data_IF_497630101772
#
_entry.id   IF_497630101772
#
_cell.length_a   1.000
_cell.length_b   1.000
_cell.length_c   1.000
_cell.angle_alpha   90.00
_cell.angle_beta   90.00
_cell.angle_gamma   90.00
#
_symmetry.space_group_name_H-M   'P 1'
#
loop_
_entity.id
_entity.type
_entity.pdbx_description
1 polymer ?
#
# COMPACT_ATOMS: atom_id res chain seq x y z
N UNK A 1 7.64 -17.71 -10.38
CA UNK A 1 6.40 -16.81 -11.18
C UNK A 1 5.55 -16.21 -10.66
N UNK A 2 5.57 -14.55 -11.08
CA UNK A 2 4.82 -13.99 -10.17
C UNK A 2 3.37 -13.62 -10.43
N UNK A 3 2.77 -13.77 -9.04
CA UNK A 3 1.42 -13.31 -9.57
C UNK A 3 0.61 -12.38 -10.39
N UNK A 4 -0.26 -12.30 -10.99
CA UNK A 4 -0.73 -10.86 -11.79
C UNK A 4 -1.21 -9.86 -10.47
N UNK A 5 -1.25 -10.10 -8.85
CA UNK A 5 -1.65 -9.04 -8.49
C UNK A 5 0.14 -8.36 -7.91
N UNK A 6 1.40 -9.04 -7.87
CA UNK A 6 2.35 -8.85 -7.75
C UNK A 6 2.69 -7.97 -8.38
N UNK A 7 2.48 -8.18 -9.76
CA UNK A 7 3.00 -7.32 -11.03
C UNK A 7 2.13 -5.99 -10.83
N UNK A 8 1.12 -5.82 -10.57
CA UNK A 8 0.03 -4.92 -10.44
C UNK A 8 0.49 -3.93 -8.94
N UNK A 9 0.94 -4.71 -8.35
CA UNK A 9 1.36 -3.56 -7.04
C UNK A 9 2.89 -3.29 -7.12
N UNK A 10 4.03 -4.00 -7.99
CA UNK A 10 5.12 -4.04 -7.98
C UNK A 10 4.74 -2.42 -8.82
N UNK A 11 4.22 -2.38 -9.92
CA UNK A 11 4.08 -0.72 -10.95
C UNK A 11 3.35 -0.05 -10.58
N UNK A 12 2.14 0.15 -9.50
CA UNK A 12 2.11 0.69 -8.68
C UNK A 12 2.84 1.93 -7.96
N UNK A 13 4.21 0.91 -7.37
CA UNK A 13 4.59 1.34 -6.27
C UNK A 13 5.66 2.15 -6.96
N UNK A 14 6.29 1.84 -8.57
CA UNK A 14 6.83 2.26 -8.77
C UNK A 14 6.15 3.75 -9.46
N UNK A 15 4.98 3.84 -10.07
CA UNK A 15 4.60 5.32 -10.17
C UNK A 15 4.41 6.37 -9.15
N UNK A 16 4.36 5.69 -8.02
CA UNK A 16 3.94 6.44 -6.56
C UNK A 16 5.21 6.91 -5.57
N UNK A 17 6.32 6.34 -6.42
CA UNK A 17 7.68 6.26 -5.86
C UNK A 17 8.45 7.50 -6.78
N UNK A 18 7.75 7.56 -8.33
CA UNK A 18 8.32 7.90 -8.99
C UNK A 18 7.73 9.82 -8.75
N UNK A 19 6.54 9.72 -8.57
CA UNK A 19 6.02 10.69 -8.14
C UNK A 19 6.19 11.69 -6.94
N UNK A 20 6.44 10.71 -5.91
CA UNK A 20 7.03 11.41 -4.56
C UNK A 20 8.32 11.66 -4.13
N UNK A 21 8.75 10.83 -4.92
CA UNK A 21 10.22 10.48 -4.17
C UNK A 21 11.16 10.21 -5.76
N UNK A 22 11.31 11.27 -6.63
CA UNK A 22 12.41 11.78 -7.40
C UNK A 22 13.82 11.26 -7.08
N UNK A 23 14.42 10.74 -7.48
CA UNK A 23 15.90 10.77 -7.17
C UNK A 23 15.97 9.44 -6.07
N UNK A 24 14.84 8.75 -5.41
CA UNK A 24 15.09 7.61 -5.22
C UNK A 24 16.06 6.72 -5.51
N UNK A 25 17.44 6.16 -4.37
CA UNK A 25 17.77 5.30 -4.80
C UNK A 25 17.17 4.05 -4.76
N UNK A 26 18.13 2.97 -6.31
CA UNK A 26 17.12 1.76 -6.64
C UNK A 26 16.57 0.86 -5.66
N UNK A 27 18.10 0.38 -4.64
CA UNK A 27 18.15 -0.50 -3.35
C UNK A 27 16.91 -0.19 -2.07
N UNK A 28 16.95 1.35 -1.79
CA UNK A 28 15.50 1.66 -1.28
C UNK A 28 14.36 1.39 -1.98
N UNK A 29 14.13 1.75 -2.87
CA UNK A 29 12.69 1.46 -3.96
C UNK A 29 12.40 -0.11 -3.93
N UNK A 30 13.47 -0.66 -3.93
CA UNK A 30 13.34 -2.42 -4.34
C UNK A 30 12.84 -2.93 -2.34
N UNK A 31 13.35 -2.15 -1.41
CA UNK A 31 13.02 -2.06 -0.22
C UNK A 31 11.47 -1.97 0.14
N UNK A 32 11.00 -0.84 -0.28
CA UNK A 32 10.03 -0.09 -0.13
C UNK A 32 8.96 -1.01 -1.15
N UNK A 33 9.30 -1.92 -1.93
CA UNK A 33 8.53 -2.59 -3.16
C UNK A 33 8.37 -3.70 -2.03
N UNK A 34 9.39 -4.52 -1.57
CA UNK A 34 9.32 -5.42 -0.43
C UNK A 34 8.41 -5.25 0.95
N UNK A 35 8.09 -4.30 1.24
CA UNK A 35 7.37 -3.46 2.23
C UNK A 35 5.58 -3.80 1.80
N UNK A 36 5.92 -3.11 0.94
CA UNK A 36 4.36 -2.43 0.43
C UNK A 36 3.53 -4.07 -0.05
N UNK A 37 4.46 -4.99 -0.72
CA UNK A 37 3.46 -6.26 -0.43
C UNK A 37 3.31 -6.92 0.63
N UNK A 38 4.21 -6.71 1.56
CA UNK A 38 3.31 -6.95 3.14
C UNK A 38 2.33 -6.31 3.49
N UNK A 39 2.56 -5.18 3.39
CA UNK A 39 1.47 -4.38 3.79
C UNK A 39 -0.26 -4.66 3.14
N UNK A 40 0.01 -4.98 1.81
CA UNK A 40 -0.92 -5.64 0.67
C UNK A 40 -1.82 -6.73 1.06
N UNK A 41 -0.63 -7.74 1.65
CA UNK A 41 -1.74 -8.82 2.67
C UNK A 41 -2.12 -8.60 3.35
N UNK A 42 -1.80 -7.36 4.51
CA UNK A 42 -2.40 -7.33 5.49
C UNK A 42 -3.73 -6.12 5.51
N UNK A 43 -3.45 -5.31 3.96
CA UNK A 43 -4.80 -4.82 3.95
C UNK A 43 -6.15 -5.40 3.37
N UNK A 44 -5.86 -6.85 2.80
CA UNK A 44 -6.90 -7.32 1.74
C UNK A 44 -7.84 -7.50 2.90
N UNK A 45 -7.84 -8.34 4.22
CA UNK A 45 -8.77 -8.22 5.18
C UNK A 45 -9.63 -7.22 5.92
N UNK A 46 -9.14 -5.88 5.81
CA UNK A 46 -9.33 -4.89 6.28
C UNK A 46 -10.27 -4.15 5.23
N UNK A 47 -9.62 -4.53 3.65
CA UNK A 47 -10.60 -3.61 2.51
C UNK A 47 -11.94 -4.60 2.56
N UNK A 48 -11.92 -5.26 3.14
CA UNK A 48 -12.71 -6.70 2.54
C UNK A 48 -14.12 -6.53 3.67
N UNK A 49 -13.40 -5.49 4.56
CA UNK A 49 -14.12 -5.52 5.88
C UNK A 49 -16.25 -4.64 5.33
N UNK A 50 -17.24 -5.31 5.58
CA UNK A 50 -17.95 -4.31 4.87
C UNK A 50 -18.16 -3.35 5.80
N UNK A 51 -18.20 -1.83 5.15
CA UNK A 51 -18.02 -0.33 5.52
C UNK A 51 -19.65 0.23 4.81
N UNK A 52 -20.31 0.77 5.67
CA UNK A 52 -21.59 1.11 5.40
C UNK A 52 -20.99 2.78 5.74
N UNK A 53 -21.79 4.02 4.54
CA UNK A 53 -21.58 5.15 3.91
C UNK A 53 -21.65 5.77 5.49
N UNK A 54 -22.48 5.31 6.43
CA UNK A 54 -22.53 5.87 7.81
C UNK A 54 -21.32 5.89 8.68
N UNK A 55 -20.64 4.81 8.32
CA UNK A 55 -19.88 4.28 9.21
C UNK A 55 -18.54 5.69 10.13
N UNK A 56 -18.71 6.05 10.98
CA UNK A 56 -17.61 6.39 11.45
C UNK A 56 -16.18 6.55 11.52
N UNK A 57 -15.35 7.02 11.36
CA UNK A 57 -14.18 6.72 11.93
C UNK A 57 -14.24 6.59 13.32
N UNK A 58 -13.47 5.38 13.80
CA UNK A 58 -12.83 5.14 14.87
C UNK A 58 -12.78 6.66 15.96
N UNK A 59 -13.48 7.02 16.97
CA UNK A 59 -13.03 8.06 17.99
C UNK A 59 -11.42 8.59 18.20
N UNK A 60 -10.70 9.39 17.81
CA UNK A 60 -9.57 9.74 18.14
C UNK A 60 -9.59 10.71 19.27
N UNK A 61 -9.34 9.68 20.73
CA UNK A 61 -8.67 10.84 21.78
C UNK A 61 -8.34 12.18 21.18
N UNK A 62 -8.96 13.25 21.84
CA UNK A 62 -8.05 14.70 21.96
C UNK A 62 -8.41 14.87 22.88
N UNK A 63 -7.06 14.97 23.86
CA UNK A 63 -6.43 15.68 25.37
C UNK A 63 -6.84 17.09 25.10
#
# INVERSE_FOLDING_TARGET
>A
MSTSLEITLDAYVDAALALHFPGLPAEVAARVKAQFARVAQLAGPVLAYPVDVNDEPATVYHA
#
